data_IF_597785906452
#
_entry.id   IF_597785906452
#
_cell.length_a   1.000
_cell.length_b   1.000
_cell.length_c   1.000
_cell.angle_alpha   90.00
_cell.angle_beta   90.00
_cell.angle_gamma   90.00
#
_symmetry.space_group_name_H-M   'P 1'
#
loop_
_entity.id
_entity.type
_entity.pdbx_description
1 polymer ?
#
# COMPACT_ATOMS: atom_id res chain seq x y z
N UNK A 1 -16.83 -17.22 29.81
CA UNK A 1 -15.80 -16.50 29.68
C UNK A 1 -15.83 -15.31 29.05
N UNK A 2 -15.26 -14.03 29.12
CA UNK A 2 -15.85 -12.50 28.96
C UNK A 2 -15.17 -12.59 27.65
N UNK A 3 -15.65 -12.35 26.04
CA UNK A 3 -15.13 -12.90 24.70
C UNK A 3 -14.89 -11.46 24.70
N UNK A 4 -13.93 -10.22 25.32
CA UNK A 4 -13.92 -8.89 25.34
C UNK A 4 -12.60 -8.68 25.82
N UNK A 5 -11.98 -8.23 24.71
CA UNK A 5 -10.64 -7.65 24.93
C UNK A 5 -10.42 -6.16 24.91
N UNK A 6 -9.67 -5.55 26.13
CA UNK A 6 -9.12 -4.16 26.15
C UNK A 6 -8.27 -4.11 25.38
N UNK A 7 -8.41 -2.95 24.53
CA UNK A 7 -6.94 -2.47 23.93
C UNK A 7 -6.68 -1.38 24.95
N UNK A 8 -5.52 -0.98 25.51
CA UNK A 8 -4.76 -0.32 26.40
C UNK A 8 -4.56 1.04 25.57
N UNK A 9 -4.76 2.20 26.17
CA UNK A 9 -4.02 3.83 25.43
C UNK A 9 -2.35 3.27 25.02
N UNK A 10 -2.60 2.76 23.69
CA UNK A 10 -1.02 2.58 23.22
C UNK A 10 -0.39 4.17 22.68
N UNK A 11 -0.65 5.62 23.31
CA UNK A 11 -0.56 6.70 22.84
C UNK A 11 -0.37 7.35 24.10
N UNK A 12 -0.61 6.47 25.50
CA UNK A 12 -0.59 7.36 26.93
C UNK A 12 0.63 7.86 27.04
N UNK A 13 1.86 7.21 26.24
CA UNK A 13 3.26 7.83 26.98
C UNK A 13 3.87 8.25 25.71
N UNK A 14 3.53 8.56 24.71
CA UNK A 14 3.56 8.75 23.07
C UNK A 14 4.44 10.24 23.49
N UNK A 15 6.08 10.06 23.52
CA UNK A 15 6.22 11.51 23.48
C UNK A 15 6.72 12.34 22.25
N UNK A 16 5.78 11.99 21.22
CA UNK A 16 6.80 12.69 19.92
C UNK A 16 5.77 13.38 19.44
N UNK A 17 5.37 14.92 19.08
CA UNK A 17 4.33 15.73 18.94
C UNK A 17 3.89 15.04 17.28
N UNK A 18 2.83 15.33 17.46
CA UNK A 18 2.39 15.03 16.18
C UNK A 18 2.25 16.13 15.18
N UNK A 19 2.60 15.74 14.05
CA UNK A 19 3.06 16.91 13.24
C UNK A 19 1.82 16.56 11.54
N UNK A 20 1.53 17.46 11.31
CA UNK A 20 0.88 16.86 9.60
C UNK A 20 1.66 17.41 8.84
N UNK A 21 1.85 17.12 7.39
CA UNK A 21 2.21 17.42 6.40
C UNK A 21 1.20 18.53 5.97
N UNK A 22 1.41 20.03 5.73
CA UNK A 22 0.78 21.22 5.35
C UNK A 22 0.04 21.06 3.83
N UNK A 23 0.54 19.71 3.10
CA UNK A 23 0.15 19.39 1.62
C UNK A 23 -0.88 18.43 1.33
N UNK A 24 -0.98 17.81 2.87
CA UNK A 24 -2.16 16.56 3.26
C UNK A 24 -3.74 16.83 2.42
N UNK A 25 -4.33 17.89 2.42
CA UNK A 25 -5.39 17.86 1.35
C UNK A 25 -5.65 18.32 0.59
N UNK A 26 -4.26 18.50 -0.06
CA UNK A 26 -3.97 18.35 -1.39
C UNK A 26 -3.69 17.15 -2.08
N UNK A 27 -3.06 16.66 -1.67
CA UNK A 27 -2.46 15.28 -2.05
C UNK A 27 -3.11 13.72 -1.70
N UNK A 28 -4.12 14.76 -0.59
CA UNK A 28 -5.54 13.52 -0.40
C UNK A 28 -6.35 13.72 -1.72
N UNK A 29 -6.90 14.88 -2.14
CA UNK A 29 -7.62 14.64 -3.33
C UNK A 29 -6.91 14.34 -4.91
N UNK A 30 -5.82 14.42 -4.86
CA UNK A 30 -5.41 13.95 -5.91
C UNK A 30 -5.10 12.51 -5.96
N UNK A 31 -4.57 11.78 -4.70
CA UNK A 31 -4.51 10.35 -4.80
C UNK A 31 -6.04 9.44 -4.97
N UNK A 32 -7.08 10.09 -4.32
CA UNK A 32 -8.12 10.13 -4.65
C UNK A 32 -8.70 9.72 -6.02
N UNK A 33 -8.55 10.82 -6.91
CA UNK A 33 -8.99 10.94 -8.26
C UNK A 33 -8.06 9.72 -8.91
N UNK A 34 -6.67 10.03 -8.44
CA UNK A 34 -5.80 9.41 -9.55
C UNK A 34 -6.09 7.18 -8.72
N UNK A 35 -6.69 6.86 -7.95
CA UNK A 35 -6.79 5.65 -7.26
C UNK A 35 -8.21 5.29 -7.93
N UNK A 36 -9.41 6.44 -8.01
CA UNK A 36 -10.40 5.86 -8.66
C UNK A 36 -10.59 5.78 -10.33
N UNK A 37 -9.62 6.54 -11.03
CA UNK A 37 -9.54 6.89 -12.49
C UNK A 37 -9.31 5.12 -13.27
N UNK A 38 -9.00 3.52 -11.80
CA UNK A 38 -8.78 2.57 -12.34
C UNK A 38 -9.20 1.63 -12.53
N UNK A 39 -10.58 2.03 -11.73
CA UNK A 39 -11.90 1.48 -11.34
C UNK A 39 -11.53 -0.12 -11.09
N UNK A 40 -10.39 -0.39 -9.51
CA UNK A 40 -10.21 -1.62 -9.53
C UNK A 40 -11.28 -2.26 -8.45
N UNK A 41 -12.27 -1.54 -8.23
CA UNK A 41 -13.90 -2.00 -7.43
C UNK A 41 -14.44 -2.13 -7.83
N UNK A 42 -15.80 -3.06 -7.78
CA UNK A 42 -16.63 -3.54 -8.26
C UNK A 42 -17.54 -2.16 -7.73
N UNK A 43 -18.97 -1.58 -8.61
CA UNK A 43 -19.45 -0.71 -8.36
C UNK A 43 -20.06 -0.36 -7.22
N UNK A 44 -20.43 -1.70 -6.44
CA UNK A 44 -21.35 -1.36 -5.36
C UNK A 44 -20.43 -1.39 -4.36
N UNK A 45 -19.02 -2.37 -4.15
CA UNK A 45 -17.61 -1.66 -3.52
C UNK A 45 -17.55 -0.12 -3.56
N UNK A 46 -17.22 0.21 -4.29
CA UNK A 46 -17.39 1.76 -4.75
C UNK A 46 -18.52 2.29 -4.09
N UNK A 47 -19.26 2.27 -4.20
CA UNK A 47 -20.91 2.81 -3.82
C UNK A 47 -20.95 2.67 -1.96
N UNK A 48 -20.36 1.38 -1.87
CA UNK A 48 -19.95 1.57 -0.09
C UNK A 48 -19.21 2.42 0.56
N UNK A 49 -17.55 3.11 -0.46
CA UNK A 49 -16.83 3.38 0.16
C UNK A 49 -16.77 4.66 -0.23
N UNK A 50 -17.95 5.02 -1.13
CA UNK A 50 -18.44 6.78 -1.59
C UNK A 50 -19.19 7.07 -0.48
N UNK A 51 -20.68 6.41 -0.13
CA UNK A 51 -21.47 6.72 0.41
C UNK A 51 -20.72 7.08 2.49
N UNK A 52 -19.97 6.57 2.70
CA UNK A 52 -19.21 6.85 4.21
C UNK A 52 -18.20 7.41 4.69
N UNK A 53 -18.26 8.91 4.79
CA UNK A 53 -17.38 9.91 5.35
C UNK A 53 -16.34 9.35 6.76
N UNK A 54 -17.17 8.10 7.21
CA UNK A 54 -16.72 7.95 8.66
C UNK A 54 -15.72 6.40 8.49
N UNK A 55 -16.49 5.32 7.56
CA UNK A 55 -15.88 4.02 7.20
C UNK A 55 -15.18 4.56 5.98
N UNK A 56 -14.79 5.34 5.26
CA UNK A 56 -13.61 5.84 4.72
C UNK A 56 -11.97 5.42 5.47
N UNK A 57 -12.38 5.27 6.92
CA UNK A 57 -11.17 4.99 7.34
C UNK A 57 -9.96 4.39 7.23
N UNK A 58 -9.79 3.04 6.32
CA UNK A 58 -9.06 2.68 6.00
C UNK A 58 -8.23 3.19 4.70
N UNK A 59 -8.81 3.81 4.01
CA UNK A 59 -7.85 4.89 2.44
C UNK A 59 -7.97 6.37 2.79
N UNK A 60 -8.89 6.59 3.76
CA UNK A 60 -8.37 8.37 4.46
C UNK A 60 -7.16 8.03 5.85
N UNK A 61 -7.08 7.11 6.39
CA UNK A 61 -5.74 7.11 7.40
C UNK A 61 -4.58 7.09 6.67
N UNK A 62 -4.28 6.08 5.71
CA UNK A 62 -3.06 5.58 4.69
C UNK A 62 -2.50 7.39 4.29
N UNK A 63 -3.37 7.96 3.89
CA UNK A 63 -2.76 9.33 3.51
C UNK A 63 -2.64 10.16 4.32
N UNK A 64 -3.11 9.79 5.93
CA UNK A 64 -2.65 10.58 6.62
C UNK A 64 -1.90 10.18 7.70
N UNK A 65 -1.47 8.37 7.69
CA UNK A 65 -0.27 7.91 7.49
C UNK A 65 0.77 8.08 7.06
N UNK A 66 0.55 8.66 5.84
CA UNK A 66 2.00 8.89 4.76
C UNK A 66 2.04 10.46 5.14
N UNK A 67 1.40 11.40 5.67
CA UNK A 67 1.52 13.01 6.04
C UNK A 67 1.91 13.09 7.68
N UNK A 68 1.57 12.23 8.18
CA UNK A 68 2.08 12.39 9.44
C UNK A 68 3.47 11.59 10.04
N UNK A 69 3.99 10.49 8.60
CA UNK A 69 5.29 10.03 9.05
C UNK A 69 6.21 10.71 8.03
N UNK A 70 5.32 11.82 7.46
CA UNK A 70 6.48 12.50 6.29
C UNK A 70 5.92 13.79 5.98
N UNK A 71 6.22 14.60 7.79
CA UNK A 71 5.18 15.90 8.03
C UNK A 71 6.04 17.21 7.04
N UNK A 72 7.96 16.77 6.58
CA UNK A 72 8.44 18.04 6.00
C UNK A 72 8.74 17.29 4.59
N UNK A 73 7.96 16.70 4.07
CA UNK A 73 8.31 16.64 2.81
C UNK A 73 8.04 17.51 1.96
N UNK A 74 8.13 17.71 0.56
CA UNK A 74 7.32 18.67 -0.54
C UNK A 74 6.15 17.34 -1.15
N UNK A 75 5.23 18.45 -1.80
CA UNK A 75 4.31 18.18 -2.12
C UNK A 75 4.38 17.43 -3.24
N UNK A 76 5.67 16.84 -3.87
CA UNK A 76 5.88 15.49 -4.77
C UNK A 76 6.34 14.41 -4.99
N UNK A 77 6.92 14.42 -3.42
CA UNK A 77 7.42 13.28 -2.40
C UNK A 77 6.46 13.14 -1.01
N UNK A 78 5.51 14.09 -0.78
CA UNK A 78 4.42 13.28 -0.14
C UNK A 78 3.23 12.52 -0.99
N UNK A 79 2.97 13.20 -2.14
CA UNK A 79 2.80 12.04 -3.64
C UNK A 79 3.11 10.47 -3.62
N UNK A 80 4.48 10.92 -3.74
CA UNK A 80 4.69 9.81 -4.01
C UNK A 80 4.67 8.61 -2.63
N UNK A 81 4.44 9.16 -1.89
CA UNK A 81 4.84 8.33 -0.17
C UNK A 81 2.69 7.99 -0.43
N UNK A 82 2.34 8.55 -0.53
CA UNK A 82 0.49 8.72 -0.83
C UNK A 82 0.30 7.44 -1.93
N UNK A 83 0.79 7.63 -2.73
CA UNK A 83 0.65 6.50 -3.83
C UNK A 83 0.94 5.35 -3.46
N UNK A 84 2.97 4.73 -2.72
CA UNK A 84 2.73 3.75 -2.36
C UNK A 84 2.17 3.15 -1.41
N UNK A 85 1.12 4.07 -0.48
CA UNK A 85 0.56 3.62 0.28
C UNK A 85 -0.54 2.70 -0.50
N UNK A 86 -1.21 3.58 -1.25
CA UNK A 86 -2.33 2.96 -1.79
C UNK A 86 -1.80 1.28 -2.94
N UNK A 87 -0.37 1.13 -3.29
CA UNK A 87 -0.23 0.44 -3.94
C UNK A 87 -0.16 -1.06 -2.93
N UNK A 88 0.37 -0.92 -1.71
CA UNK A 88 0.35 -1.32 -0.23
C UNK A 88 -0.92 -1.89 -0.55
N UNK A 89 -2.06 -1.42 -0.19
CA UNK A 89 -3.44 -2.04 0.43
C UNK A 89 -4.23 -2.56 -0.72
N UNK A 90 -3.99 -2.10 -2.13
CA UNK A 90 -4.22 -2.93 -3.62
C UNK A 90 -3.69 -4.08 -3.24
N UNK A 91 -2.54 -4.29 -3.18
CA UNK A 91 -1.37 -5.52 -3.67
C UNK A 91 -2.38 -6.13 -1.73
N UNK A 92 -2.47 -5.85 -0.78
CA UNK A 92 -2.37 -6.74 0.76
C UNK A 92 -3.89 -7.37 0.27
N UNK A 93 -5.16 -6.45 -0.28
CA UNK A 93 -6.64 -6.77 -0.31
C UNK A 93 -6.40 -8.06 -1.20
N UNK A 94 -6.09 -8.20 -2.20
CA UNK A 94 -5.99 -9.35 -3.35
C UNK A 94 -5.42 -10.03 -2.73
N UNK A 95 -4.03 -9.81 -2.15
CA UNK A 95 -3.02 -11.33 -1.56
C UNK A 95 -3.67 -12.46 -0.89
N UNK A 96 -4.28 -11.36 0.30
CA UNK A 96 -4.78 -11.86 1.67
C UNK A 96 -5.87 -13.23 1.11
N UNK A 97 -6.66 -12.80 0.23
CA UNK A 97 -7.52 -13.78 -0.68
C UNK A 97 -7.48 -14.70 -1.10
N UNK A 98 -5.54 -14.69 -1.71
CA UNK A 98 -5.47 -15.69 -3.08
C UNK A 98 -4.19 -16.67 -2.12
N UNK A 99 -3.99 -17.73 -3.03
CA UNK A 99 -3.52 -19.02 -2.97
C UNK A 99 -1.97 -18.44 -3.30
N UNK A 100 -0.94 -19.38 -2.78
CA UNK A 100 0.47 -18.97 -2.76
C UNK A 100 0.99 -18.94 -4.55
N UNK A 101 0.33 -19.63 -5.52
CA UNK A 101 0.51 -19.25 -6.72
C UNK A 101 0.23 -18.10 -7.58
N UNK A 102 -1.28 -17.48 -7.35
CA UNK A 102 -1.72 -16.53 -7.26
C UNK A 102 -0.92 -15.10 -6.98
N UNK A 103 -0.57 -15.24 -5.38
CA UNK A 103 0.30 -14.32 -4.95
C UNK A 103 1.52 -14.34 -5.58
N UNK A 104 2.19 -15.22 -6.26
CA UNK A 104 3.65 -15.33 -6.61
C UNK A 104 3.58 -14.49 -8.26
N UNK A 105 2.51 -14.67 -8.54
CA UNK A 105 1.90 -14.28 -9.95
C UNK A 105 1.86 -12.27 -9.99
N UNK A 106 1.05 -12.00 -8.78
CA UNK A 106 0.92 -10.76 -8.94
C UNK A 106 2.05 -10.15 -8.09
N UNK A 107 3.29 -10.72 -7.51
CA UNK A 107 4.89 -10.38 -6.87
C UNK A 107 5.30 -10.23 -8.26
N UNK A 108 5.16 -11.34 -9.22
CA UNK A 108 5.67 -10.77 -10.49
C UNK A 108 5.41 -10.17 -11.43
N UNK A 109 4.42 -9.56 -11.50
CA UNK A 109 3.68 -8.10 -12.64
C UNK A 109 4.40 -7.07 -11.70
N UNK A 110 3.73 -6.80 -10.30
CA UNK A 110 4.46 -5.80 -9.31
C UNK A 110 6.04 -6.16 -9.70
N UNK A 111 6.80 -6.69 -9.25
CA UNK A 111 8.20 -6.10 -9.71
C UNK A 111 8.79 -6.16 -11.15
N UNK A 112 8.19 -6.86 -11.83
CA UNK A 112 8.06 -6.10 -13.85
C UNK A 112 7.59 -4.50 -13.74
N UNK A 113 6.35 -4.20 -13.06
CA UNK A 113 6.07 -2.88 -13.27
C UNK A 113 7.43 -1.92 -12.31
N UNK A 114 7.96 -2.25 -11.72
CA UNK A 114 8.82 -1.41 -11.15
C UNK A 114 10.11 -1.33 -11.63
N UNK A 115 10.57 -2.58 -12.13
CA UNK A 115 11.90 -2.53 -13.31
C UNK A 115 11.76 -2.09 -14.30
N UNK A 116 10.64 -1.52 -15.02
CA UNK A 116 9.97 -1.77 -16.02
C UNK A 116 8.75 -0.32 -16.46
N UNK A 117 8.99 0.88 -15.65
CA UNK A 117 8.28 1.91 -15.50
C UNK A 117 7.78 2.62 -16.76
N UNK A 118 8.67 2.49 -17.82
CA UNK A 118 8.07 3.02 -19.21
C UNK A 118 7.69 2.56 -20.37
N UNK A 119 7.83 0.82 -19.34
CA UNK A 119 6.75 0.21 -20.52
C UNK A 119 5.26 -0.42 -20.19
N UNK A 120 4.35 0.01 -21.60
CA UNK A 120 3.12 0.02 -20.82
C UNK A 120 2.36 -1.75 -20.52
N UNK A 121 1.47 -1.57 -19.58
CA UNK A 121 1.28 -2.88 -19.25
C UNK A 121 0.36 -3.27 -20.12
N UNK A 122 0.66 -4.96 -20.31
CA UNK A 122 -0.58 -5.59 -20.99
C UNK A 122 -1.64 -5.39 -20.92
N UNK A 123 -2.27 -5.72 -22.09
CA UNK A 123 -4.01 -5.67 -21.80
C UNK A 123 -4.60 -6.60 -21.07
N UNK A 124 -5.77 -6.96 -20.53
CA UNK A 124 -6.01 -7.72 -19.52
C UNK A 124 -5.02 -8.26 -18.66
N UNK A 125 -3.99 -7.36 -18.06
CA UNK A 125 -2.99 -7.80 -17.23
C UNK A 125 -3.83 -6.92 -15.93
N UNK A 126 -3.27 -7.99 -14.42
CA UNK A 126 -3.95 -7.44 -12.78
C UNK A 126 -3.69 -6.34 -12.79
N UNK A 127 -4.99 -5.62 -12.93
CA UNK A 127 -4.96 -3.65 -12.27
C UNK A 127 -3.77 -2.83 -11.70
N UNK A 128 -2.80 -3.45 -10.07
CA UNK A 128 -1.78 -3.12 -9.23
C UNK A 128 -0.91 -2.89 -9.87
N UNK A 129 -0.36 -3.95 -11.42
CA UNK A 129 0.45 -3.81 -12.04
C UNK A 129 0.48 -2.06 -12.66
N UNK A 130 -0.83 -1.75 -13.17
CA UNK A 130 -0.45 -0.14 -13.92
C UNK A 130 -0.50 0.68 -12.82
N UNK A 131 -0.85 0.43 -11.66
CA UNK A 131 -1.11 1.19 -10.66
C UNK A 131 0.43 1.33 -9.87
N UNK A 132 0.90 0.36 -9.70
CA UNK A 132 2.33 0.24 -9.58
C UNK A 132 3.12 0.99 -10.38
N UNK A 133 2.83 0.69 -11.60
CA UNK A 133 3.85 1.20 -13.16
C UNK A 133 3.76 2.88 -12.64
N UNK A 134 2.73 3.86 -12.94
CA UNK A 134 2.40 5.03 -12.65
C UNK A 134 2.93 5.53 -11.36
N UNK A 135 2.49 5.07 -10.06
CA UNK A 135 3.05 4.97 -8.81
C UNK A 135 4.62 5.40 -8.71
N UNK A 136 5.40 4.43 -9.88
CA UNK A 136 7.03 4.49 -9.57
C UNK A 136 7.46 5.61 -10.58
N UNK A 137 6.96 5.56 -11.61
CA UNK A 137 7.04 6.64 -12.59
C UNK A 137 7.09 7.62 -12.18
N UNK A 138 5.88 8.16 -11.56
CA UNK A 138 6.07 9.27 -10.37
C UNK A 138 7.35 9.62 -9.30
N UNK A 139 7.26 8.24 -8.96
CA UNK A 139 8.99 8.42 -7.91
C UNK A 139 9.91 8.26 -7.90
N UNK A 140 10.25 7.72 -9.02
CA UNK A 140 11.63 7.91 -10.06
C UNK A 140 12.09 9.44 -10.47
N UNK A 141 11.46 10.47 -10.69
CA UNK A 141 11.24 11.83 -10.54
C UNK A 141 12.10 12.59 -9.86
N UNK A 142 11.94 12.20 -8.34
CA UNK A 142 11.78 12.90 -6.76
C UNK A 142 13.56 11.80 -6.29
N UNK A 143 13.23 10.33 -6.41
CA UNK A 143 14.14 9.65 -5.83
C UNK A 143 15.77 9.07 -6.51
N UNK A 144 16.69 9.99 -5.73
CA UNK A 144 18.09 9.77 -5.99
C UNK A 144 18.55 8.05 -6.76
N UNK A 145 19.71 7.89 -7.94
CA UNK A 145 20.01 6.66 -8.00
C UNK A 145 20.08 5.41 -7.68
N UNK A 146 20.74 5.99 -6.18
CA UNK A 146 20.53 4.92 -4.90
C UNK A 146 19.46 4.68 -4.06
N UNK A 147 18.94 5.71 -3.99
CA UNK A 147 17.55 5.48 -3.85
C UNK A 147 16.79 4.68 -4.40
N UNK A 148 16.55 4.45 -5.70
CA UNK A 148 15.57 3.53 -6.60
C UNK A 148 16.07 2.60 -6.62
N UNK A 149 17.50 1.96 -6.63
CA UNK A 149 18.03 0.59 -6.42
C UNK A 149 17.85 -0.11 -5.05
N UNK A 150 17.48 0.76 -3.82
CA UNK A 150 17.18 0.19 -2.13
C UNK A 150 15.63 0.07 -2.17
N UNK A 151 15.11 0.64 -2.78
CA UNK A 151 13.66 0.79 -3.11
C UNK A 151 13.36 -0.53 -3.38
N UNK A 152 13.66 -1.23 -4.83
CA UNK A 152 13.49 -1.95 -5.61
C UNK A 152 13.78 -3.04 -5.18
N UNK A 153 15.10 -3.43 -3.83
CA UNK A 153 15.25 -4.15 -3.75
C UNK A 153 14.96 -4.90 -2.29
N UNK A 154 14.68 -3.87 -1.48
CA UNK A 154 13.55 -3.79 -0.24
C UNK A 154 12.75 -4.25 -0.21
N UNK A 155 11.58 -3.52 -1.42
CA UNK A 155 10.35 -3.90 -1.97
C UNK A 155 9.99 -5.39 -2.87
N UNK A 156 11.02 -5.69 -3.40
CA UNK A 156 11.31 -7.28 -3.63
C UNK A 156 11.34 -8.18 -2.18
N UNK A 157 12.08 -7.69 -1.40
CA UNK A 157 12.52 -8.65 -0.39
C UNK A 157 10.85 -8.63 0.49
N UNK A 158 10.29 -7.44 0.21
CA UNK A 158 8.90 -7.42 0.93
C UNK A 158 7.81 -8.53 0.25
N UNK A 159 7.89 -8.72 -1.27
CA UNK A 159 6.80 -8.96 -2.04
C UNK A 159 7.03 -10.47 -1.57
N UNK A 160 8.38 -10.78 -1.44
CA UNK A 160 8.76 -12.75 -1.26
C UNK A 160 8.27 -12.89 0.50
N UNK A 161 8.24 -12.29 1.03
CA UNK A 161 7.48 -12.85 2.28
C UNK A 161 5.88 -12.93 2.38
N UNK A 162 5.31 -11.91 1.59
CA UNK A 162 3.47 -12.01 0.96
C UNK A 162 3.32 -13.45 0.32
N UNK A 163 4.26 -13.78 -0.29
CA UNK A 163 4.36 -15.16 -1.28
C UNK A 163 4.41 -16.39 0.05
N UNK A 164 5.19 -16.23 1.06
CA UNK A 164 5.31 -17.18 2.07
C UNK A 164 4.05 -16.93 2.95
N UNK A 165 3.68 -16.32 3.35
CA UNK A 165 2.30 -15.50 4.09
C UNK A 165 1.36 -16.69 3.65
N UNK A 166 1.16 -16.14 2.09
CA UNK A 166 0.27 -17.28 0.99
C UNK A 166 0.48 -18.76 1.15
N UNK A 167 1.01 -18.86 1.43
CA UNK A 167 1.98 -20.46 1.43
C UNK A 167 1.49 -20.92 2.83
N UNK A 168 1.83 -19.88 3.83
CA UNK A 168 1.36 -20.43 5.57
C UNK A 168 -0.32 -20.67 5.68
N UNK A 169 -0.74 -19.71 4.97
CA UNK A 169 -2.17 -19.54 5.04
C UNK A 169 -2.55 -20.64 4.56
N UNK A 170 -2.25 -21.18 3.72
CA UNK A 170 -2.80 -22.42 2.55
C UNK A 170 -2.52 -23.80 3.31
N UNK A 171 -1.27 -23.71 3.99
CA UNK A 171 -1.15 -24.84 4.73
C UNK A 171 -1.33 -24.36 6.21
N UNK A 172 -2.40 -23.90 6.90
CA UNK A 172 -2.60 -23.30 7.37
C UNK A 172 -1.31 -23.52 8.61
N UNK A 173 -0.26 -23.38 8.34
CA UNK A 173 0.98 -23.27 9.41
C UNK A 173 0.77 -21.22 10.21
N UNK A 174 0.73 -21.75 11.23
CA UNK A 174 1.16 -20.80 12.46
C UNK A 174 2.91 -20.60 12.73
N UNK A 175 2.90 -19.46 12.44
CA UNK A 175 4.58 -19.58 13.10
C UNK A 175 5.02 -19.53 14.44
N UNK A 176 5.90 -19.80 14.99
CA UNK A 176 6.68 -19.86 16.44
C UNK A 176 7.06 -18.36 16.36
N UNK A 177 6.80 -17.83 18.02
CA UNK A 177 7.04 -16.19 17.86
C UNK A 177 8.76 -15.98 17.40
N UNK A 178 9.82 -16.64 17.49
CA UNK A 178 10.73 -16.76 16.55
C UNK A 178 11.14 -16.85 15.34
N UNK A 179 9.98 -17.02 14.41
CA UNK A 179 9.58 -17.42 13.01
C UNK A 179 8.96 -16.11 12.43
N UNK A 180 7.80 -15.58 13.25
CA UNK A 180 7.55 -14.29 13.38
C UNK A 180 8.17 -13.46 13.19
N UNK A 181 9.25 -12.77 14.12
CA UNK A 181 9.71 -11.82 13.92
C UNK A 181 11.32 -11.62 13.37
#
# INVERSE_FOLDING_TARGET
MSNTFYIPDVLENWKWPRRINPHYLEVKAETAAWMKSFGAFSPKVQAARDLCDFCTSHYILFRLVSSLAYPFYDKARLRTACDLMAVFLLFDEYSDVANEDEVQEMVNITMDALRNPHTPRPEGEWIVGEVTRQFWELGIKTASPQSQKRFIETFGSYMKTAVQQAADRTNKNIPTIEEYF
#
